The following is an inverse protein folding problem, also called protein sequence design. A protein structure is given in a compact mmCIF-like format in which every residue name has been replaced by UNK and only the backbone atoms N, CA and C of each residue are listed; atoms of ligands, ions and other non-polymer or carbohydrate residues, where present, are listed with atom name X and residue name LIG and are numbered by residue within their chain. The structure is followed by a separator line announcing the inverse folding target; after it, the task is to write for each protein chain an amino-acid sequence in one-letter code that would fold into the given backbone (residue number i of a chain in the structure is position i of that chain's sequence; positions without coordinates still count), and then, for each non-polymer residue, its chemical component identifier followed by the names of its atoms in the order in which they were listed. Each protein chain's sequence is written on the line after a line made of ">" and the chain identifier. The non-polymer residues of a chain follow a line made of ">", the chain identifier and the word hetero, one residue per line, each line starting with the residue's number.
data_IF_257870749433
#
_entry.id   IF_257870749433
#
_cell.length_a   1.000
_cell.length_b   1.000
_cell.length_c   1.000
_cell.angle_alpha   90.00
_cell.angle_beta   90.00
_cell.angle_gamma   90.00
#
_symmetry.space_group_name_H-M   'P 1'
#
loop_
_entity.id
_entity.type
_entity.pdbx_description
1 polymer ?
#
# COMPACT_ATOMS: atom_id res chain seq x y z
N UNK A 1 -7.20 6.28 -13.94
CA UNK A 1 -5.25 5.90 -13.98
C UNK A 1 -4.85 4.80 -14.94
N UNK A 2 -3.86 4.33 -15.24
CA UNK A 2 -3.62 3.51 -16.04
C UNK A 2 -2.89 2.26 -15.37
N UNK A 3 -2.87 0.70 -15.42
CA UNK A 3 -2.26 -0.68 -15.03
C UNK A 3 -1.16 -0.28 -14.76
N UNK A 4 0.11 0.42 -15.58
CA UNK A 4 1.18 0.72 -15.99
C UNK A 4 2.03 1.51 -14.77
N UNK A 5 1.22 2.91 -14.65
CA UNK A 5 1.33 3.73 -13.90
C UNK A 5 1.27 3.10 -12.33
N UNK A 6 -0.28 2.30 -12.08
CA UNK A 6 -0.59 2.12 -10.86
C UNK A 6 0.10 0.63 -10.35
N UNK A 7 0.88 -0.18 -11.30
CA UNK A 7 2.41 -1.20 -10.73
C UNK A 7 3.44 -0.19 -10.50
N UNK A 8 4.02 0.65 -11.39
CA UNK A 8 5.06 1.88 -10.90
C UNK A 8 5.19 2.44 -9.86
N UNK A 9 3.57 3.07 -9.61
CA UNK A 9 3.83 3.51 -7.68
C UNK A 9 4.04 2.48 -6.75
N UNK A 10 3.22 0.95 -7.20
CA UNK A 10 3.19 0.20 -6.20
C UNK A 10 5.00 -0.51 -5.64
N UNK A 11 5.30 -0.83 -6.87
CA UNK A 11 6.64 -1.40 -6.94
C UNK A 11 7.30 -0.10 -6.38
N UNK A 12 7.51 0.84 -6.43
CA UNK A 12 8.91 2.22 -6.23
C UNK A 12 8.40 2.63 -4.97
N UNK A 13 7.16 1.72 -4.15
CA UNK A 13 7.22 1.93 -2.79
C UNK A 13 8.22 0.56 -1.93
N UNK A 14 7.24 0.06 -2.47
CA UNK A 14 8.39 -1.56 -2.19
C UNK A 14 9.99 -1.44 -2.78
N UNK A 15 10.45 -0.28 -3.16
CA UNK A 15 11.73 -0.64 -3.65
C UNK A 15 12.19 0.65 -3.16
N UNK A 16 11.47 1.63 -2.51
CA UNK A 16 12.09 2.50 -2.01
C UNK A 16 11.86 2.57 -0.28
N UNK A 17 11.01 1.60 0.30
CA UNK A 17 10.90 0.66 1.39
C UNK A 17 11.99 0.70 2.44
N UNK A 18 12.11 1.49 3.49
CA UNK A 18 13.59 1.05 4.44
C UNK A 18 14.30 -0.58 4.34
N UNK A 19 14.95 -0.78 4.02
CA UNK A 19 15.34 -2.10 3.97
C UNK A 19 15.61 -3.15 5.32
N UNK A 20 15.08 -2.22 6.14
CA UNK A 20 15.38 -3.06 7.91
C UNK A 20 13.97 -3.60 7.79
N UNK A 21 12.80 -3.06 7.31
CA UNK A 21 11.87 -3.24 6.95
C UNK A 21 11.79 -5.13 6.58
N UNK A 22 10.54 -6.17 7.52
CA UNK A 22 10.65 -7.43 7.33
C UNK A 22 9.39 -7.54 5.61
N UNK A 23 9.44 -8.44 4.25
CA UNK A 23 8.89 -7.95 3.53
C UNK A 23 7.59 -7.96 3.84
N UNK A 24 7.00 -8.49 4.90
CA UNK A 24 5.32 -8.55 5.27
C UNK A 24 5.04 -6.93 5.85
N UNK A 25 6.16 -5.83 6.18
CA UNK A 25 6.07 -4.58 6.54
C UNK A 25 6.25 -4.08 4.97
N UNK A 26 7.12 -4.17 4.68
CA UNK A 26 7.03 -3.24 3.17
C UNK A 26 5.56 -3.28 2.18
N UNK A 27 5.13 -4.67 2.23
CA UNK A 27 4.09 -5.17 1.71
C UNK A 27 2.79 -4.50 2.35
N UNK A 28 2.67 -4.60 3.61
CA UNK A 28 1.61 -3.75 4.58
C UNK A 28 1.88 -2.15 3.97
N UNK A 29 3.07 -1.51 3.91
CA UNK A 29 3.18 -0.39 3.59
C UNK A 29 2.94 -0.13 2.31
N UNK A 30 3.03 -0.72 1.17
CA UNK A 30 2.74 -0.50 -0.20
C UNK A 30 1.30 -0.54 -0.35
N UNK A 31 0.74 -1.31 0.19
CA UNK A 31 -0.79 -1.59 0.02
C UNK A 31 -1.47 -0.12 0.55
N UNK A 32 -0.80 -0.03 2.33
CA UNK A 32 -1.80 1.23 2.60
C UNK A 32 -1.51 2.47 1.64
N UNK A 33 -0.15 3.17 1.07
CA UNK A 33 0.21 3.84 0.52
C UNK A 33 -0.75 3.70 -0.83
N UNK A 34 -0.47 2.82 -1.77
CA UNK A 34 -1.56 2.87 -3.28
C UNK A 34 -2.81 3.07 -2.66
N UNK A 35 -3.86 2.01 -1.57
CA UNK A 35 -5.06 2.59 -1.63
C UNK A 35 -5.08 4.06 -0.91
N UNK A 36 -4.40 5.02 -0.24
CA UNK A 36 -4.53 6.11 0.09
C UNK A 36 -4.59 7.16 -1.03
N UNK A 37 -3.25 6.82 -2.20
CA UNK A 37 -3.03 7.33 -3.41
C UNK A 37 -4.04 7.37 -4.11
N UNK A 38 -4.88 6.32 -4.43
CA UNK A 38 -6.01 5.76 -5.68
C UNK A 38 -7.21 6.06 -5.18
N UNK A 39 -7.57 6.26 -3.93
CA UNK A 39 -8.74 6.96 -3.36
C UNK A 39 -8.25 8.67 -3.73
N UNK A 40 -7.54 8.99 -3.43
CA UNK A 40 -7.15 10.77 -3.81
C UNK A 40 -7.49 10.80 -4.89
N UNK A 41 -7.23 10.09 -6.04
CA UNK A 41 -7.43 9.78 -7.29
C UNK A 41 -8.68 9.51 -7.90
N UNK A 42 -9.15 9.20 -6.70
CA UNK A 42 -10.99 9.35 -7.08
C UNK A 42 -11.41 8.03 -7.69
N UNK A 43 -10.31 6.90 -7.37
CA UNK A 43 -10.57 5.33 -8.10
C UNK A 43 -11.14 4.58 -6.61
N UNK A 44 -12.09 4.02 -7.16
CA UNK A 44 -13.43 3.21 -6.28
C UNK A 44 -12.55 1.84 -5.64
N UNK A 45 -13.14 1.65 -4.42
CA UNK A 45 -12.71 0.00 -4.01
C UNK A 45 -12.38 -0.73 -4.50
N UNK A 46 -13.42 -0.80 -5.24
CA UNK A 46 -13.26 -2.17 -6.23
C UNK A 46 -12.48 -2.41 -7.25
N UNK A 47 -11.74 -1.57 -7.53
CA UNK A 47 -11.10 -1.38 -8.93
C UNK A 47 -9.58 -0.92 -8.40
N UNK A 48 -9.65 -0.43 -6.73
CA UNK A 48 -8.17 -0.62 -6.25
C UNK A 48 -8.22 -2.31 -5.53
N UNK A 49 -9.34 -3.11 -5.44
CA UNK A 49 -8.87 -4.27 -4.73
C UNK A 49 -8.16 -5.02 -6.17
N UNK A 50 -9.14 -5.16 -7.09
CA UNK A 50 -8.73 -5.61 -8.37
C UNK A 50 -7.32 -5.93 -8.69
N UNK A 51 -7.21 -4.67 -8.87
CA UNK A 51 -5.77 -3.93 -8.99
C UNK A 51 -4.31 -4.56 -7.64
N UNK A 52 -5.05 -4.66 -6.31
CA UNK A 52 -3.92 -4.98 -6.02
C UNK A 52 -4.06 -6.62 -5.61
N UNK A 53 -5.23 -6.81 -5.67
CA UNK A 53 -4.83 -8.23 -5.40
C UNK A 53 -4.17 -9.36 -6.99
N UNK A 54 -4.81 -8.74 -7.90
CA UNK A 54 -5.29 -9.30 -9.20
C UNK A 54 -3.79 -8.91 -10.05
N UNK A 55 -3.52 -7.66 -9.87
CA UNK A 55 -2.22 -7.15 -10.70
C UNK A 55 -1.05 -6.90 -10.56
N UNK A 56 -1.01 -6.60 -8.86
CA UNK A 56 0.24 -6.50 -8.20
C UNK A 56 0.43 -7.60 -7.52
N UNK A 57 -0.30 -8.38 -7.06
CA UNK A 57 0.04 -9.91 -6.47
C UNK A 57 0.43 -9.36 -5.15
N UNK A 58 -0.11 -8.34 -4.31
CA UNK A 58 -0.27 -7.99 -2.74
C UNK A 58 -0.80 -8.93 -2.27
N UNK A 59 -0.53 -8.95 -1.10
CA UNK A 59 -1.26 -10.18 0.44
C UNK A 59 -2.64 -9.80 0.37
N UNK A 60 -3.36 -10.70 0.40
CA UNK A 60 -4.99 -10.65 0.18
C UNK A 60 -5.60 -10.21 1.76
N UNK A 61 -4.83 -11.05 2.85
CA UNK A 61 -5.68 -10.27 4.00
C UNK A 61 -4.78 -9.00 4.00
N UNK A 62 -3.63 -8.54 3.81
CA UNK A 62 -3.35 -6.88 3.85
C UNK A 62 -4.10 -6.41 2.98
N UNK A 63 -4.55 -6.48 1.93
CA UNK A 63 -5.62 -5.86 1.29
C UNK A 63 -6.49 -5.46 1.75
N UNK A 64 -7.57 -6.66 2.32
CA UNK A 64 -8.81 -7.03 3.18
C UNK A 64 -9.15 -6.01 3.99
N UNK A 65 -7.77 -5.87 4.94
CA UNK A 65 -7.67 -4.99 6.43
C UNK A 65 -7.26 -3.56 5.71
N UNK A 66 -6.44 -3.02 5.03
CA UNK A 66 -6.34 -1.95 4.60
C UNK A 66 -7.44 -1.21 4.05
N UNK A 67 -8.10 -1.83 3.46
CA UNK A 67 -9.62 -1.80 2.36
C UNK A 67 -10.68 -1.36 3.10
N UNK A 68 -10.91 -1.81 4.60
CA UNK A 68 -11.79 -0.98 4.99
C UNK A 68 -11.11 0.13 6.12
N UNK A 69 -9.94 0.59 6.01
CA UNK A 69 -9.51 1.89 6.91
C UNK A 69 -9.79 3.06 6.11
N UNK A 70 -10.16 4.07 7.19
CA UNK A 70 -10.55 5.48 6.44
C UNK A 70 -8.58 6.14 6.23
N UNK A 71 -8.45 7.62 5.80
CA UNK A 71 -7.95 7.87 5.50
C UNK A 71 -6.74 8.11 6.77
N UNK A 72 -7.42 8.74 7.95
CA UNK A 72 -6.35 8.84 8.87
C UNK A 72 -5.63 7.49 9.59
N UNK A 73 -6.66 6.65 9.55
CA UNK A 73 -6.03 5.50 9.94
C UNK A 73 -5.29 4.44 8.96
N UNK A 74 -4.98 4.81 8.05
CA UNK A 74 -4.18 4.24 6.76
C UNK A 74 -2.98 5.23 6.78
N UNK A 75 -2.95 6.78 7.06
CA UNK A 75 -2.16 7.82 7.41
C UNK A 75 -0.88 7.24 8.63
N UNK A 76 -2.03 6.95 9.79
CA UNK A 76 -1.38 6.25 10.88
C UNK A 76 -0.88 4.82 11.02
N UNK A 77 -0.75 4.27 9.70
CA UNK A 77 -0.59 2.79 9.69
C UNK A 77 0.97 2.98 8.98
N UNK A 78 0.84 3.82 8.08
CA UNK A 78 2.29 4.13 7.60
C UNK A 78 3.18 4.51 8.53
N UNK A 79 3.17 5.80 9.19
CA UNK A 79 3.33 6.48 9.81
C UNK A 79 4.32 5.77 11.06
N UNK A 80 3.68 4.42 11.25
CA UNK A 80 4.08 3.15 12.14
C UNK A 80 4.30 2.62 11.94
N UNK A 81 4.77 2.08 10.15
CA UNK A 81 5.73 1.12 10.10
C UNK A 81 7.14 1.91 9.29
N UNK A 82 6.73 3.41 8.68
CA UNK A 82 7.99 3.95 8.83
C UNK A 82 8.95 4.02 9.93
N UNK A 83 8.46 4.17 10.96
CA UNK A 83 8.56 4.58 12.65
C UNK A 83 9.64 2.76 13.04
N UNK A 84 9.38 1.89 12.68
CA UNK A 84 10.14 1.00 12.52
C UNK A 84 11.13 1.01 11.80
N UNK A 85 11.11 1.34 10.91
CA UNK A 85 12.38 1.90 9.80
C UNK A 85 13.23 2.62 10.07
N UNK A 86 13.08 3.19 11.00
CA UNK A 86 13.77 4.79 11.68
C UNK A 86 14.68 4.27 12.38
N UNK A 87 14.40 3.22 13.58
CA UNK A 87 14.78 2.71 14.79
C UNK A 87 16.44 2.00 14.68
N UNK A 88 17.10 1.85 13.49
CA UNK A 88 18.27 1.44 13.21
C UNK A 88 19.23 2.32 13.28
#
# INVERSE_FOLDING_TARGET
>A
MNKVFMLGYYQGVIETAPKILSAAKTNELAIAMAIQHLRHAGVDSATINHFLVEDAHADMRQVSHCITLNADELETLQAKILRMGHLA
#
